data_IF_986199131045
#
_entry.id   IF_986199131045
#
_cell.length_a   1.000
_cell.length_b   1.000
_cell.length_c   1.000
_cell.angle_alpha   90.00
_cell.angle_beta   90.00
_cell.angle_gamma   90.00
#
_symmetry.space_group_name_H-M   'P 1'
#
loop_
_entity.id
_entity.type
_entity.pdbx_description
1 polymer ?
#
# COMPACT_ATOMS: atom_id res chain seq x y z
N UNK A 1 2.29 -18.60 -10.78
CA UNK A 1 1.78 -17.41 -10.58
C UNK A 1 2.35 -16.74 -10.92
N UNK A 2 2.03 -15.42 -11.83
CA UNK A 2 2.86 -14.55 -12.55
C UNK A 2 3.19 -13.27 -12.02
N UNK A 3 4.09 -12.64 -12.69
CA UNK A 3 4.49 -11.15 -11.74
C UNK A 3 3.71 -10.22 -12.08
N UNK A 4 3.38 -9.68 -11.29
CA UNK A 4 2.27 -8.86 -11.58
C UNK A 4 2.79 -7.24 -11.22
N UNK A 5 3.88 -7.03 -10.56
CA UNK A 5 4.78 -5.86 -10.71
C UNK A 5 6.31 -5.56 -10.73
N UNK A 6 6.66 -5.06 -11.40
CA UNK A 6 7.91 -5.48 -12.05
C UNK A 6 8.69 -3.69 -11.76
N UNK A 7 9.62 -3.67 -11.39
CA UNK A 7 10.28 -1.98 -11.34
C UNK A 7 11.94 -2.74 -11.91
N UNK A 8 12.19 -1.97 -12.86
CA UNK A 8 13.67 -2.11 -13.48
C UNK A 8 14.25 -0.86 -13.25
N UNK A 9 15.73 -0.83 -12.42
CA UNK A 9 16.85 0.47 -12.53
C UNK A 9 16.06 1.84 -12.11
N UNK A 10 15.16 1.46 -11.21
CA UNK A 10 14.16 3.03 -10.91
C UNK A 10 14.89 3.79 -10.08
N UNK A 11 15.01 4.82 -10.59
CA UNK A 11 15.43 6.10 -10.03
C UNK A 11 15.02 7.29 -10.09
N UNK A 12 15.15 8.05 -9.02
CA UNK A 12 14.39 9.80 -8.61
C UNK A 12 15.10 10.45 -7.89
N UNK A 13 15.66 11.59 -8.79
CA UNK A 13 16.16 12.68 -8.32
C UNK A 13 15.28 13.60 -7.67
N UNK A 14 15.42 14.61 -7.07
CA UNK A 14 14.65 15.54 -6.05
C UNK A 14 16.36 16.83 -6.10
N UNK A 15 16.45 17.56 -7.42
CA UNK A 15 17.58 18.16 -7.16
C UNK A 15 18.92 17.61 -7.06
N UNK A 16 19.76 17.84 -6.44
CA UNK A 16 20.70 17.41 -5.89
C UNK A 16 20.69 15.94 -4.83
N UNK A 17 19.38 15.66 -4.07
CA UNK A 17 18.84 14.58 -3.87
C UNK A 17 18.19 13.45 -4.20
N UNK A 18 19.26 12.49 -4.26
CA UNK A 18 18.33 10.98 -4.83
C UNK A 18 17.73 10.30 -4.06
N UNK A 19 16.31 10.10 -3.85
CA UNK A 19 15.50 9.86 -2.79
C UNK A 19 15.58 8.09 -3.30
N UNK A 20 15.23 7.50 -4.30
CA UNK A 20 15.16 6.32 -5.28
C UNK A 20 16.57 6.25 -6.15
N UNK A 21 17.29 5.24 -5.75
CA UNK A 21 18.74 4.90 -6.59
C UNK A 21 18.89 3.50 -6.76
N UNK A 22 18.35 3.66 -8.69
CA UNK A 22 18.76 1.80 -9.16
C UNK A 22 17.76 1.09 -8.29
N UNK A 23 17.07 0.78 -8.28
CA UNK A 23 15.50 -0.18 -7.73
C UNK A 23 15.18 -0.77 -8.55
N UNK A 24 15.33 -2.10 -8.42
CA UNK A 24 14.75 -3.41 -9.17
C UNK A 24 14.17 -4.76 -8.47
N UNK A 25 12.93 -4.83 -8.45
CA UNK A 25 12.48 -5.96 -8.07
C UNK A 25 10.94 -6.32 -8.52
N UNK A 26 10.68 -7.07 -8.28
CA UNK A 26 9.31 -8.29 -8.93
C UNK A 26 8.43 -8.80 -7.54
N UNK A 27 7.14 -8.59 -7.80
CA UNK A 27 6.28 -8.79 -7.03
C UNK A 27 5.30 -9.75 -7.68
N UNK A 28 5.07 -11.35 -7.39
CA UNK A 28 4.32 -12.36 -7.82
C UNK A 28 2.61 -11.59 -7.62
N UNK A 29 1.56 -11.90 -8.50
CA UNK A 29 0.00 -11.81 -8.08
C UNK A 29 -0.18 -12.78 -6.20
N UNK A 30 -1.22 -12.31 -6.21
CA UNK A 30 -1.40 -12.71 -4.61
C UNK A 30 -0.25 -12.90 -3.15
N UNK A 31 0.94 -11.91 -3.46
CA UNK A 31 1.68 -12.26 -2.49
C UNK A 31 1.32 -11.11 -1.70
N UNK A 32 1.82 -11.13 -0.38
CA UNK A 32 1.96 -10.45 1.08
C UNK A 32 3.58 -9.47 1.17
N UNK A 33 3.58 -8.49 0.88
CA UNK A 33 5.01 -7.85 0.72
C UNK A 33 5.72 -6.83 1.94
N UNK A 34 6.66 -6.93 2.61
CA UNK A 34 6.84 -5.92 3.70
C UNK A 34 8.06 -4.88 2.75
N UNK A 35 7.75 -3.31 2.80
CA UNK A 35 9.04 -2.98 2.70
C UNK A 35 9.66 -1.92 3.59
N UNK A 36 10.64 -2.10 4.36
CA UNK A 36 11.18 -1.61 5.70
C UNK A 36 12.30 -1.09 5.43
N UNK A 37 12.61 -0.15 5.89
CA UNK A 37 13.86 1.16 6.59
C UNK A 37 14.01 2.11 7.04
N UNK A 38 14.79 2.76 7.47
CA UNK A 38 14.98 3.86 8.26
C UNK A 38 13.92 4.89 7.67
N UNK A 39 13.59 6.46 8.26
CA UNK A 39 13.29 7.04 8.10
C UNK A 39 13.84 8.50 6.79
N UNK A 40 13.32 8.19 5.90
CA UNK A 40 14.39 8.82 4.90
C UNK A 40 15.10 7.96 3.82
N UNK A 41 14.76 6.95 4.00
CA UNK A 41 15.29 5.75 3.35
C UNK A 41 14.27 5.86 1.58
N UNK A 42 13.60 6.24 1.47
CA UNK A 42 12.88 6.60 0.04
C UNK A 42 11.36 5.63 -0.18
N UNK A 43 11.07 5.06 0.94
CA UNK A 43 9.88 3.82 1.08
C UNK A 43 8.35 4.70 0.09
N UNK A 44 7.98 5.91 0.86
CA UNK A 44 7.27 6.95 0.54
C UNK A 44 7.60 7.50 -1.17
N UNK A 45 8.55 7.51 -1.43
CA UNK A 45 8.78 8.22 -2.69
C UNK A 45 9.15 6.91 -3.37
N UNK A 46 8.86 5.41 -3.07
CA UNK A 46 9.09 4.36 -4.49
C UNK A 46 7.34 3.93 -4.23
N UNK A 47 6.70 4.29 -3.17
CA UNK A 47 5.18 4.34 -3.24
C UNK A 47 4.75 5.52 -4.34
N UNK A 48 5.04 6.18 -3.97
CA UNK A 48 4.82 7.66 -4.81
C UNK A 48 5.03 7.23 -6.52
N UNK A 49 6.25 6.53 -6.77
CA UNK A 49 6.33 6.58 -8.08
C UNK A 49 6.06 5.38 -8.40
N UNK A 50 5.41 4.21 -7.64
CA UNK A 50 4.46 3.15 -8.20
C UNK A 50 3.01 3.53 -8.60
N UNK A 51 2.43 4.47 -7.35
CA UNK A 51 1.24 4.96 -7.26
C UNK A 51 0.85 5.80 -8.60
N UNK A 52 2.10 6.04 -9.44
CA UNK A 52 2.16 7.54 -10.37
C UNK A 52 1.40 9.09 -9.80
N UNK A 53 1.63 9.13 -8.75
CA UNK A 53 1.86 10.63 -8.24
C UNK A 53 3.27 11.19 -8.27
N UNK A 54 4.39 10.58 -8.28
CA UNK A 54 6.05 11.10 -8.95
C UNK A 54 6.09 10.49 -10.14
N UNK A 55 6.68 10.88 -10.84
CA UNK A 55 7.51 10.57 -12.39
C UNK A 55 8.83 9.97 -11.80
N UNK A 56 9.47 9.16 -12.23
CA UNK A 56 10.84 8.81 -12.10
C UNK A 56 11.81 9.36 -13.12
N UNK A 57 12.94 9.72 -12.70
CA UNK A 57 13.96 10.34 -13.27
C UNK A 57 14.80 9.54 -14.14
N UNK A 58 15.05 8.00 -14.43
CA UNK A 58 15.27 6.74 -14.78
C UNK A 58 14.58 5.77 -14.62
N UNK A 59 14.22 4.62 -15.24
CA UNK A 59 13.96 3.07 -15.29
C UNK A 59 12.68 3.19 -15.43
N UNK A 60 11.88 1.89 -15.24
CA UNK A 60 10.53 1.86 -15.45
C UNK A 60 10.34 0.57 -14.48
N UNK A 61 8.76 0.92 -15.05
CA UNK A 61 7.25 0.32 -13.88
C UNK A 61 6.53 -0.52 -14.87
N UNK A 62 6.58 -1.42 -14.60
CA UNK A 62 5.53 -2.64 -15.46
C UNK A 62 4.53 -2.89 -14.56
N UNK A 63 3.31 -3.08 -15.31
CA UNK A 63 2.50 -3.77 -14.34
C UNK A 63 1.34 -4.70 -15.07
N UNK A 64 1.28 -5.82 -15.09
CA UNK A 64 0.75 -7.29 -15.86
C UNK A 64 1.11 -6.99 -17.20
N UNK A 65 2.74 -6.89 -17.08
CA UNK A 65 3.43 -7.05 -18.41
C UNK A 65 3.36 -5.74 -18.92
N UNK A 66 2.41 -4.68 -18.90
CA UNK A 66 2.14 -3.19 -19.26
C UNK A 66 2.98 -2.31 -18.73
N UNK A 67 4.22 -1.56 -19.69
CA UNK A 67 4.81 -0.09 -19.12
C UNK A 67 3.87 0.69 -18.68
N UNK A 68 3.49 0.80 -17.30
CA UNK A 68 3.01 1.76 -16.16
C UNK A 68 3.98 3.25 -16.41
N UNK A 69 5.17 3.51 -16.80
CA UNK A 69 6.38 4.56 -16.17
C UNK A 69 5.76 5.58 -16.19
N UNK A 70 5.07 6.09 -17.47
CA UNK A 70 4.63 7.55 -17.90
C UNK A 70 2.91 7.72 -17.52
N UNK A 71 2.31 6.56 -16.73
CA UNK A 71 0.87 6.49 -16.27
C UNK A 71 1.21 7.64 -15.07
N UNK A 72 0.06 8.84 -14.94
CA UNK A 72 -0.35 9.40 -14.07
C UNK A 72 -1.42 8.37 -13.28
N UNK A 73 -1.32 8.64 -11.76
CA UNK A 73 -2.37 7.91 -10.92
C UNK A 73 -3.44 7.95 -11.09
N UNK A 74 -4.12 8.78 -11.77
CA UNK A 74 -5.94 8.02 -12.23
C UNK A 74 -6.12 6.54 -13.18
N UNK A 75 -4.46 7.05 -13.77
CA UNK A 75 -4.77 5.97 -15.20
C UNK A 75 -4.03 5.03 -14.27
N UNK A 76 -3.17 4.28 -13.83
CA UNK A 76 -3.02 3.73 -12.52
C UNK A 76 -3.82 2.71 -11.86
N UNK A 77 -4.81 4.05 -11.39
CA UNK A 77 -6.11 3.32 -10.63
C UNK A 77 -6.86 2.11 -11.40
N UNK A 78 -7.20 2.72 -12.74
CA UNK A 78 -7.78 2.11 -14.15
C UNK A 78 -7.28 0.72 -14.40
N UNK A 79 -5.95 0.65 -13.44
CA UNK A 79 -5.36 -0.82 -14.52
C UNK A 79 -4.81 -1.49 -13.29
N UNK A 80 -5.68 -1.33 -11.65
CA UNK A 80 -5.98 -1.88 -10.80
C UNK A 80 -4.94 -1.69 -9.38
N UNK A 81 -3.82 -0.50 -9.27
CA UNK A 81 -3.19 0.10 -8.17
C UNK A 81 -3.96 0.94 -7.71
N UNK A 82 -4.09 0.35 -6.34
CA UNK A 82 -4.25 1.56 -5.03
C UNK A 82 -3.50 1.62 -4.00
N UNK A 83 -3.91 2.92 -3.44
CA UNK A 83 -3.22 3.51 -2.27
C UNK A 83 -4.18 3.93 -1.34
N UNK A 84 -3.34 3.82 0.69
CA UNK A 84 -3.36 4.14 1.39
C UNK A 84 -2.88 5.54 1.26
N UNK A 85 -2.85 6.16 2.20
CA UNK A 85 -2.04 7.53 2.50
C UNK A 85 -1.77 7.54 4.02
N UNK A 86 -0.63 7.41 4.11
CA UNK A 86 0.05 7.79 5.44
C UNK A 86 -0.81 8.51 6.67
N UNK A 87 -1.35 9.85 6.05
CA UNK A 87 -2.73 10.79 6.75
C UNK A 87 -3.96 10.53 6.23
N UNK A 88 -4.51 9.84 6.80
CA UNK A 88 -5.74 9.47 6.39
C UNK A 88 -6.47 11.11 6.40
N UNK A 89 -7.48 11.10 5.44
CA UNK A 89 -7.65 11.94 4.33
C UNK A 89 -9.35 11.73 3.73
N UNK A 90 -10.01 11.75 4.89
CA UNK A 90 -11.49 11.13 4.37
C UNK A 90 -12.19 12.51 4.08
N UNK A 91 -13.36 12.42 3.09
CA UNK A 91 -13.96 13.42 2.21
C UNK A 91 -15.55 13.71 3.85
N UNK A 92 -14.89 14.45 4.89
CA UNK A 92 -15.20 14.41 6.21
C UNK A 92 -16.47 14.62 6.41
N UNK A 93 -17.00 15.66 5.47
CA UNK A 93 -18.95 15.51 5.41
C UNK A 93 -19.49 14.94 4.55
N UNK A 94 -19.37 14.02 4.46
CA UNK A 94 -20.06 12.93 3.43
C UNK A 94 -19.74 11.17 4.86
N UNK A 95 -20.82 10.75 4.41
CA UNK A 95 -21.09 9.17 5.66
C UNK A 95 -19.37 7.99 5.14
N UNK A 96 -19.38 7.31 5.57
CA UNK A 96 -18.53 6.43 5.57
C UNK A 96 -18.71 5.70 4.13
N UNK A 97 -19.87 5.43 3.85
CA UNK A 97 -20.52 4.95 2.36
C UNK A 97 -20.44 5.47 1.42
N UNK A 98 -20.94 6.76 1.56
CA UNK A 98 -20.53 7.81 0.21
C UNK A 98 -19.01 7.97 0.28
N UNK A 99 -18.18 7.79 1.28
CA UNK A 99 -16.56 7.90 1.23
C UNK A 99 -15.79 6.70 0.00
N UNK A 100 -16.51 5.33 0.10
CA UNK A 100 -16.57 4.36 -0.53
C UNK A 100 -16.89 4.42 -2.13
N UNK A 101 -18.34 5.14 -2.52
CA UNK A 101 -18.61 4.97 -3.21
C UNK A 101 -18.19 6.16 -4.48
N UNK A 102 -17.27 6.94 -3.91
CA UNK A 102 -16.62 7.66 -4.81
C UNK A 102 -15.54 7.18 -5.22
N UNK A 103 -14.77 6.00 -4.47
CA UNK A 103 -13.96 4.81 -5.66
C UNK A 103 -14.54 3.75 -6.21
N UNK A 104 -15.56 3.42 -5.66
CA UNK A 104 -16.41 2.38 -7.01
C UNK A 104 -17.00 3.01 -7.82
N UNK A 105 -16.55 4.99 -8.25
CA UNK A 105 -17.37 4.98 -9.30
C UNK A 105 -16.07 5.39 -10.41
N UNK A 106 -14.75 4.72 -9.88
CA UNK A 106 -13.55 4.30 -11.00
C UNK A 106 -14.25 3.17 -12.19
N UNK A 107 -13.91 3.17 -13.19
CA UNK A 107 -13.91 2.44 -14.09
C UNK A 107 -14.12 0.72 -13.87
N UNK A 108 -13.38 0.54 -13.11
CA UNK A 108 -13.32 -0.83 -12.65
C UNK A 108 -14.11 -0.90 -11.30
N UNK A 109 -14.41 -0.04 -10.52
CA UNK A 109 -15.46 -0.55 -9.68
C UNK A 109 -16.97 0.10 -10.03
N UNK A 110 -16.82 0.39 -10.83
CA UNK A 110 -18.62 0.49 -11.65
C UNK A 110 -18.13 -1.22 -12.41
N UNK A 111 -17.61 -1.56 -12.95
CA UNK A 111 -17.64 -2.64 -13.72
C UNK A 111 -17.93 -3.78 -12.76
N UNK A 112 -17.35 -3.54 -11.66
CA UNK A 112 -17.64 -4.82 -10.37
C UNK A 112 -18.84 -4.19 -9.54
N UNK A 113 -19.51 -3.39 -9.77
CA UNK A 113 -20.44 -3.13 -8.88
C UNK A 113 -21.69 -3.18 -10.20
N UNK A 114 -21.74 -3.89 -11.70
CA UNK A 114 -22.83 -3.57 -12.65
C UNK A 114 -24.37 -4.61 -11.81
N UNK A 115 -23.56 -5.27 -11.35
CA UNK A 115 -24.53 -6.72 -11.26
C UNK A 115 -25.50 -6.16 -9.92
N UNK A 116 -24.68 -5.73 -8.71
CA UNK A 116 -25.18 -5.99 -7.74
C UNK A 116 -25.95 -4.34 -7.13
N UNK A 117 -25.30 -3.01 -8.20
CA UNK A 117 -24.99 -1.88 -7.63
C UNK A 117 -24.06 -1.26 -7.05
N UNK A 118 -24.17 0.25 -7.17
CA UNK A 118 -22.70 0.65 -6.73
C UNK A 118 -22.99 1.05 -4.93
N UNK A 119 -24.21 1.06 -4.54
CA UNK A 119 -24.61 1.52 -3.00
C UNK A 119 -24.07 -0.07 -2.33
N UNK A 120 -24.42 -1.34 -3.21
CA UNK A 120 -24.54 -2.33 -2.27
C UNK A 120 -23.28 -2.83 -2.39
N UNK A 121 -22.28 -2.54 -3.88
CA UNK A 121 -21.01 -2.83 -3.39
C UNK A 121 -19.98 -2.20 -2.32
N UNK A 122 -20.23 -1.03 -2.46
CA UNK A 122 -19.82 -0.23 -1.45
C UNK A 122 -20.15 -0.99 -0.23
N UNK A 123 -21.04 -1.32 0.36
CA UNK A 123 -21.70 -1.61 1.54
C UNK A 123 -20.61 -2.70 2.19
N UNK A 124 -21.07 -3.90 0.91
CA UNK A 124 -19.99 -5.14 1.17
C UNK A 124 -18.49 -4.71 1.57
N UNK A 125 -17.82 -3.58 0.63
CA UNK A 125 -16.10 -3.19 1.09
C UNK A 125 -16.36 -2.93 2.41
N UNK A 126 -17.32 -2.08 3.02
CA UNK A 126 -17.40 -1.73 4.22
C UNK A 126 -17.67 -2.59 5.24
N UNK A 127 -18.59 -4.02 5.21
CA UNK A 127 -18.75 -5.09 5.85
C UNK A 127 -17.13 -5.44 5.98
N UNK A 128 -16.65 -5.50 5.03
CA UNK A 128 -14.98 -6.19 4.86
C UNK A 128 -13.89 -5.92 5.91
N UNK A 129 -13.99 -4.25 5.68
CA UNK A 129 -13.40 -3.54 6.63
C UNK A 129 -14.02 -3.89 8.09
N UNK A 130 -15.05 -4.20 8.65
CA UNK A 130 -15.88 -4.04 9.97
C UNK A 130 -16.62 -2.69 10.15
N UNK A 131 -16.88 -2.03 9.74
CA UNK A 131 -17.57 -0.30 9.22
C UNK A 131 -18.69 -0.38 8.94
N UNK A 132 -19.80 -1.50 8.48
CA UNK A 132 -21.26 -1.69 7.81
C UNK A 132 -21.96 -0.89 8.75
N UNK A 133 -21.63 -1.30 10.02
CA UNK A 133 -22.72 -0.42 11.23
C UNK A 133 -22.41 1.33 11.65
N UNK A 134 -21.69 1.34 10.72
CA UNK A 134 -20.74 2.83 10.41
C UNK A 134 -21.14 3.94 9.48
N UNK A 135 -22.27 2.86 8.15
CA UNK A 135 -21.89 3.16 7.00
C UNK A 135 -22.31 5.00 6.98
N UNK A 136 -23.35 5.22 7.77
CA UNK A 136 -24.20 6.34 7.44
C UNK A 136 -23.80 7.31 8.54
N UNK A 137 -22.32 7.00 9.32
CA UNK A 137 -21.64 8.12 10.13
C UNK A 137 -20.79 9.14 9.06
N UNK A 138 -20.06 10.12 9.63
CA UNK A 138 -19.32 11.06 9.12
C UNK A 138 -18.17 10.88 9.93
N UNK A 139 -17.31 10.44 9.19
CA UNK A 139 -15.27 10.61 9.31
C UNK A 139 -14.98 11.30 10.33
N UNK A 140 -16.13 12.33 10.54
CA UNK A 140 -14.89 13.24 11.57
C UNK A 140 -14.96 12.97 12.74
N UNK A 141 -16.14 11.98 13.24
CA UNK A 141 -16.60 11.72 14.47
C UNK A 141 -16.12 9.98 15.07
N UNK A 142 -15.05 9.75 13.37
CA UNK A 142 -14.91 8.05 14.08
C UNK A 142 -13.42 7.90 14.56
N UNK A 143 -13.57 6.88 15.87
CA UNK A 143 -12.12 7.01 16.14
C UNK A 143 -10.81 6.96 15.05
N UNK A 144 -9.56 6.58 15.39
CA UNK A 144 -8.59 6.86 14.50
C UNK A 144 -8.86 5.54 13.91
N UNK A 145 -8.80 4.29 14.80
CA UNK A 145 -8.35 3.12 13.96
C UNK A 145 -9.62 2.52 13.26
N UNK A 146 -10.79 3.03 13.00
CA UNK A 146 -11.74 3.11 12.55
C UNK A 146 -11.50 3.93 10.69
N UNK A 147 -10.78 5.35 11.16
CA UNK A 147 -10.78 6.08 10.07
C UNK A 147 -9.11 5.25 9.22
N UNK A 148 -8.65 4.72 9.87
CA UNK A 148 -7.72 3.49 9.01
C UNK A 148 -8.24 2.82 8.59
N UNK A 149 -9.16 1.71 9.29
CA UNK A 149 -9.83 0.77 8.16
C UNK A 149 -11.09 1.61 7.24
N UNK A 150 -11.40 2.97 7.34
CA UNK A 150 -12.11 3.78 5.79
C UNK A 150 -11.25 3.70 4.67
N UNK A 151 -10.04 3.89 5.06
CA UNK A 151 -9.09 4.43 4.23
C UNK A 151 -8.48 2.90 3.74
N UNK A 152 -8.40 1.46 3.80
CA UNK A 152 -8.77 0.78 3.37
C UNK A 152 -9.71 0.32 2.44
N UNK A 153 -10.67 0.55 3.33
CA UNK A 153 -12.17 0.72 2.47
C UNK A 153 -12.38 1.37 0.90
N UNK A 154 -11.59 2.72 1.15
CA UNK A 154 -11.62 3.57 0.33
C UNK A 154 -10.70 2.79 -1.10
N UNK A 155 -9.33 2.63 -0.39
CA UNK A 155 -8.49 1.65 -1.58
C UNK A 155 -9.02 0.76 -2.13
N UNK A 156 -9.93 -0.04 -1.54
CA UNK A 156 -10.48 -1.02 -2.45
C UNK A 156 -11.50 -1.52 -3.03
N UNK A 157 -12.29 0.09 -2.77
CA UNK A 157 -13.41 0.53 -3.91
C UNK A 157 -13.18 0.57 -5.28
N UNK A 158 -12.23 0.55 -5.87
CA UNK A 158 -11.67 0.56 -7.21
C UNK A 158 -11.01 -0.94 -7.67
N UNK A 159 -11.59 -1.74 -6.87
CA UNK A 159 -11.43 -2.90 -7.31
C UNK A 159 -10.16 -3.68 -7.55
N UNK A 160 -9.33 -3.03 -7.03
CA UNK A 160 -7.33 -3.27 -7.01
C UNK A 160 -6.97 -4.66 -7.48
N UNK A 161 -5.78 -4.75 -8.22
CA UNK A 161 -5.02 -6.00 -8.09
C UNK A 161 -3.95 -6.34 -7.40
N UNK A 162 -3.49 -4.29 -6.91
CA UNK A 162 -2.10 -4.15 -5.77
C UNK A 162 -2.43 -3.20 -5.32
N UNK A 163 -2.84 -3.47 -3.69
CA UNK A 163 -2.72 -2.30 -2.49
C UNK A 163 -1.27 -1.97 -2.05
N UNK A 164 -1.36 -0.94 -1.93
CA UNK A 164 0.14 -0.01 -1.37
C UNK A 164 -0.01 0.50 -0.24
N UNK A 165 0.12 -0.04 1.35
CA UNK A 165 -0.35 0.54 2.28
C UNK A 165 0.34 1.07 2.82
N UNK A 166 0.52 2.17 3.44
CA UNK A 166 1.71 3.48 3.80
C UNK A 166 1.47 3.54 4.92
N UNK A 167 2.12 2.97 5.99
CA UNK A 167 2.35 2.97 7.40
C UNK A 167 0.75 2.92 8.12
N UNK A 168 0.06 1.32 7.59
CA UNK A 168 -1.31 0.88 8.21
C UNK A 168 -1.44 0.82 9.70
N UNK A 169 -0.20 0.63 10.42
CA UNK A 169 -0.18 -0.12 12.01
C UNK A 169 0.59 1.76 13.02
N UNK A 170 0.44 2.82 12.23
CA UNK A 170 0.82 4.08 12.82
C UNK A 170 0.15 4.50 13.47
N UNK A 171 0.42 4.86 15.00
CA UNK A 171 -0.50 5.93 15.34
C UNK A 171 -1.94 4.88 16.04
N UNK A 172 -1.95 3.72 16.25
CA UNK A 172 -2.76 2.54 16.23
C UNK A 172 -2.14 2.32 17.70
N UNK A 173 -3.25 1.89 18.93
CA UNK A 173 -2.78 0.40 19.59
C UNK A 173 -2.71 -0.97 19.74
N UNK A 174 -1.92 -1.76 20.71
CA UNK A 174 -1.63 -2.94 20.20
C UNK A 174 -3.25 -3.69 19.75
N UNK A 175 -3.96 -3.46 20.36
CA UNK A 175 -5.30 -4.54 19.65
C UNK A 175 -5.77 -3.82 18.53
N UNK A 176 -6.20 -2.50 18.32
CA UNK A 176 -6.25 -2.28 17.03
C UNK A 176 -4.97 -2.54 15.85
N UNK A 177 -3.54 -2.72 16.19
CA UNK A 177 -2.74 -2.88 15.35
C UNK A 177 -3.39 -4.54 14.72
N UNK A 178 -4.11 -5.31 15.98
CA UNK A 178 -4.04 -6.71 15.31
C UNK A 178 -5.16 -7.00 14.81
N UNK A 179 -6.40 -6.21 14.79
CA UNK A 179 -7.31 -5.86 13.98
C UNK A 179 -6.99 -5.72 12.48
N UNK A 180 -6.14 -5.06 12.34
CA UNK A 180 -5.70 -4.05 10.85
C UNK A 180 -4.43 -5.19 10.22
N UNK A 181 -3.63 -6.13 11.37
CA UNK A 181 -3.19 -7.47 10.69
C UNK A 181 -4.08 -8.57 10.39
N UNK A 182 -4.47 -8.83 10.68
CA UNK A 182 -5.88 -9.72 10.73
C UNK A 182 -6.76 -9.20 9.35
N UNK A 183 -6.98 -8.43 9.27
CA UNK A 183 -7.86 -7.87 7.97
C UNK A 183 -6.52 -7.69 6.53
N UNK A 184 -5.56 -7.19 6.83
CA UNK A 184 -4.54 -7.39 5.66
C UNK A 184 -4.47 -9.23 5.47
N UNK A 185 -4.49 -10.08 6.45
CA UNK A 185 -4.14 -11.02 6.09
C UNK A 185 -5.67 -11.62 5.37
N UNK A 186 -6.71 -11.25 5.76
CA UNK A 186 -8.30 -11.85 5.01
C UNK A 186 -8.59 -11.43 3.41
N UNK A 187 -7.58 -10.49 3.26
CA UNK A 187 -7.97 -9.40 2.24
C UNK A 187 -6.68 -10.30 0.85
N UNK A 188 -5.57 -10.66 1.54
CA UNK A 188 -4.45 -11.46 0.92
C UNK A 188 -4.88 -13.20 0.67
N UNK A 189 -5.68 -13.32 1.02
CA UNK A 189 -5.89 -14.52 1.48
C UNK A 189 -7.65 -14.76 0.33
N UNK A 190 -8.39 -13.85 -0.08
CA UNK A 190 -9.44 -13.23 -0.83
C UNK A 190 -8.73 -12.74 -2.24
N UNK A 191 -7.22 -12.78 -2.23
CA UNK A 191 -6.23 -12.49 -3.50
C UNK A 191 -5.72 -11.76 -3.84
N UNK A 192 -5.74 -10.35 -3.24
CA UNK A 192 -5.45 -9.02 -3.35
C UNK A 192 -3.57 -9.40 -3.00
N UNK A 193 -2.88 -8.36 -4.04
CA UNK A 193 -1.53 -8.68 -3.79
C UNK A 193 -1.25 -7.42 -3.04
N UNK A 194 -0.36 -7.71 -2.20
CA UNK A 194 -0.49 -6.08 -0.66
C UNK A 194 1.20 -6.14 -0.65
N UNK A 195 1.25 -4.86 -0.81
CA UNK A 195 2.67 -4.32 -0.02
C UNK A 195 2.52 -3.11 0.82
N UNK A 196 3.15 -3.51 2.01
CA UNK A 196 2.84 -2.70 3.56
C UNK A 196 4.54 -1.92 3.11
N UNK A 197 4.73 -0.55 3.43
CA UNK A 197 5.36 0.10 3.98
C UNK A 197 5.51 0.67 5.40
N UNK A 198 6.08 0.12 6.31
CA UNK A 198 6.16 0.09 7.57
C UNK A 198 7.35 0.66 8.30
N UNK A 199 7.42 1.10 9.76
CA UNK A 199 8.77 1.43 10.53
C UNK A 199 8.35 0.41 11.55
N UNK A 200 6.99 -0.27 12.19
CA UNK A 200 6.61 -1.09 13.18
C UNK A 200 7.23 -2.69 12.53
N UNK A 201 8.06 -2.45 13.11
CA UNK A 201 8.98 -3.91 12.27
C UNK A 201 8.41 -5.30 13.09
N UNK A 202 7.90 -5.24 14.39
CA UNK A 202 7.81 -6.62 14.77
C UNK A 202 6.00 -7.13 14.28
N UNK A 203 4.97 -6.50 13.97
CA UNK A 203 3.66 -6.67 13.76
C UNK A 203 3.91 -6.77 12.39
N UNK A 204 5.01 -6.44 11.34
CA UNK A 204 5.20 -5.89 10.06
C UNK A 204 5.48 -7.98 9.41
N UNK A 205 6.87 -8.05 10.37
CA UNK A 205 7.82 -9.52 10.08
C UNK A 205 6.89 -10.57 10.73
N UNK A 206 6.32 -10.40 11.55
CA UNK A 206 5.57 -11.39 11.82
C UNK A 206 3.91 -11.91 10.91
N UNK A 207 3.79 -10.90 9.86
CA UNK A 207 3.00 -10.60 8.84
C UNK A 207 3.14 -11.11 7.73
N UNK A 208 4.12 -10.59 7.19
CA UNK A 208 4.40 -11.24 5.93
C UNK A 208 5.40 -11.88 5.65
N UNK A 209 5.76 -12.63 4.18
CA UNK A 209 6.60 -13.79 4.26
C UNK A 209 7.88 -13.39 3.61
N UNK A 210 8.02 -12.21 2.63
CA UNK A 210 8.70 -11.49 2.08
C UNK A 210 8.81 -10.00 2.57
N UNK A 211 10.21 -9.73 2.80
CA UNK A 211 10.44 -8.43 3.32
C UNK A 211 11.40 -7.46 2.11
N UNK A 212 11.03 -6.68 1.69
CA UNK A 212 11.88 -5.65 0.94
C UNK A 212 12.58 -4.61 2.13
N UNK A 213 13.98 -4.52 1.53
CA UNK A 213 14.50 -3.62 2.70
C UNK A 213 15.50 -1.99 2.06
N UNK A 214 14.71 -1.03 2.12
CA UNK A 214 15.47 0.26 1.56
C UNK A 214 16.41 1.12 2.58
N UNK A 215 17.54 1.36 2.30
CA UNK A 215 18.59 2.41 2.73
C UNK A 215 18.75 3.20 1.71
N UNK A 216 19.03 4.62 2.03
CA UNK A 216 19.63 5.68 1.75
C UNK A 216 19.16 5.71 0.35
N UNK A 217 17.57 5.16 -0.60
CA UNK A 217 17.64 4.61 -1.88
C UNK A 217 17.66 3.66 -2.46
N UNK A 218 18.27 3.08 -1.73
CA UNK A 218 18.85 1.89 -2.80
C UNK A 218 18.05 0.70 -1.95
N UNK A 219 17.83 -0.75 -2.80
CA UNK A 219 17.44 -1.51 -2.28
C UNK A 219 18.19 -2.73 -1.50
N UNK A 220 18.70 -3.00 -0.08
CA UNK A 220 19.95 -3.92 0.42
C UNK A 220 19.88 -4.90 0.75
N UNK A 221 18.48 -5.35 1.44
CA UNK A 221 18.43 -6.76 1.29
C UNK A 221 16.34 -7.42 0.40
N UNK A 222 16.40 -8.04 0.31
CA UNK A 222 15.00 -8.61 -0.30
C UNK A 222 14.85 -10.28 0.45
N UNK A 223 14.12 -10.97 0.86
CA UNK A 223 14.24 -12.29 1.24
C UNK A 223 13.45 -12.41 2.50
N UNK A 224 13.24 -13.62 3.01
CA UNK A 224 12.28 -13.55 4.08
C UNK A 224 12.66 -13.11 5.39
N UNK A 225 12.12 -12.86 6.49
CA UNK A 225 12.19 -11.75 7.27
C UNK A 225 13.00 -12.53 8.33
N UNK A 226 13.13 -13.88 8.30
CA UNK A 226 14.22 -14.63 9.51
C UNK A 226 15.26 -14.41 9.05
N UNK A 227 15.72 -14.16 7.38
CA UNK A 227 17.42 -14.07 6.83
C UNK A 227 17.10 -12.47 7.26
N UNK A 228 16.88 -11.92 6.60
CA UNK A 228 16.45 -10.00 6.93
C UNK A 228 17.21 -9.46 8.10
N UNK A 229 16.98 -10.08 9.21
CA UNK A 229 17.60 -9.48 10.39
C UNK A 229 18.50 -10.12 10.99
N UNK A 230 19.40 -10.60 10.43
CA UNK A 230 20.59 -11.71 10.48
C UNK A 230 21.54 -10.74 9.55
N UNK A 231 21.19 -9.90 8.33
CA UNK A 231 22.01 -9.40 7.49
C UNK A 231 22.82 -8.58 8.02
N UNK A 232 23.96 -7.92 8.28
CA UNK A 232 24.94 -7.09 8.92
C UNK A 232 24.63 -6.15 8.33
N UNK A 233 24.72 -5.77 7.15
CA UNK A 233 23.62 -4.58 6.26
C UNK A 233 22.91 -3.53 6.56
N UNK A 234 21.67 -4.72 7.22
CA UNK A 234 20.59 -3.99 7.80
C UNK A 234 20.56 -4.05 8.77
N UNK A 235 21.33 -4.42 9.79
CA UNK A 235 21.49 -4.37 10.99
C UNK A 235 22.05 -2.83 11.19
N UNK A 236 22.81 -2.60 10.70
CA UNK A 236 23.80 -1.32 10.74
C UNK A 236 22.95 0.08 9.86
N UNK A 237 22.42 -0.55 9.51
CA UNK A 237 20.69 0.92 8.38
C UNK A 237 19.64 0.89 9.50
N UNK A 238 19.61 0.06 10.51
CA UNK A 238 18.96 0.52 11.86
C UNK A 238 19.36 1.17 12.66
N UNK A 239 20.68 0.91 13.21
CA UNK A 239 21.46 0.80 14.48
C UNK A 239 22.72 2.37 14.40
N UNK A 240 22.43 2.51 12.86
CA UNK A 240 23.10 3.85 12.96
C UNK A 240 24.62 3.81 12.78
N UNK A 241 25.16 2.39 12.82
CA UNK A 241 27.00 2.81 13.24
C UNK A 241 27.27 2.55 11.69
N UNK A 242 27.93 3.60 11.52
CA UNK A 242 28.64 3.82 10.25
C UNK A 242 28.56 4.85 9.41
N UNK A 243 29.08 6.02 10.04
CA UNK A 243 30.01 6.90 9.39
C UNK A 243 30.68 7.79 10.62
#
# INVERSE_FOLDING_TARGET
MGTVLQIKNLTKRFGGLTAVNDVSFEIERGSLIGLIGPNGAGKTTLFNLIAGSEKPTNGSIWFDGVNITKYRTHKRVNYGIARTFQVVKPLRFLTCLDNVIVGCMSPRGKARSENVGIEQYASTILASVGLIDKARIPPIILPFGDLKKLEIAKALAPNPELLLLDEPFSGLSHEEQTIIVNLIKQLNEEGYTIIIAEHILRELMALVPRVLVMHQGKLIADGPPKEIVNIKLVIEAYLGVGN
#
